data_IF_829950818375
#
_entry.id   IF_829950818375
#
_cell.length_a   1.000
_cell.length_b   1.000
_cell.length_c   1.000
_cell.angle_alpha   90.00
_cell.angle_beta   90.00
_cell.angle_gamma   90.00
#
_symmetry.space_group_name_H-M   'P 1'
#
loop_
_entity.id
_entity.type
_entity.pdbx_description
1 polymer ?
#
# COMPACT_ATOMS: atom_id res chain seq x y z
N UNK A 1 10.19 -41.06 -69.15
CA UNK A 1 11.56 -40.03 -69.22
C UNK A 1 11.69 -39.06 -68.20
N UNK A 2 12.31 -39.80 -67.09
CA UNK A 2 13.14 -38.19 -66.31
C UNK A 2 11.82 -37.07 -65.62
N UNK A 3 12.25 -37.21 -64.68
CA UNK A 3 12.65 -37.18 -63.22
C UNK A 3 13.38 -35.78 -62.78
N UNK A 4 12.83 -35.51 -61.40
CA UNK A 4 13.53 -34.26 -60.63
C UNK A 4 12.76 -33.05 -60.44
N UNK A 5 13.11 -32.77 -58.95
CA UNK A 5 13.43 -32.88 -58.22
C UNK A 5 12.62 -32.23 -56.62
N UNK A 6 12.63 -32.69 -55.76
CA UNK A 6 12.73 -31.88 -54.45
C UNK A 6 13.73 -30.91 -54.27
N UNK A 7 12.96 -30.15 -53.96
CA UNK A 7 13.48 -28.97 -52.94
C UNK A 7 12.72 -28.63 -51.79
N UNK A 8 13.23 -29.28 -50.64
CA UNK A 8 13.01 -29.30 -49.38
C UNK A 8 13.78 -28.11 -48.63
N UNK A 9 13.31 -26.62 -48.63
CA UNK A 9 13.73 -25.53 -47.47
C UNK A 9 13.43 -26.06 -45.87
N UNK A 10 13.96 -26.99 -45.14
CA UNK A 10 13.70 -26.72 -44.03
C UNK A 10 13.42 -25.56 -43.42
N UNK A 11 12.60 -24.80 -42.81
CA UNK A 11 13.33 -23.27 -42.32
C UNK A 11 12.94 -24.02 -40.67
N UNK A 12 14.14 -23.85 -40.45
CA UNK A 12 14.77 -23.93 -38.82
C UNK A 12 14.01 -22.75 -37.94
N UNK A 13 12.58 -23.18 -37.96
CA UNK A 13 12.29 -21.86 -36.57
C UNK A 13 13.38 -22.85 -35.21
N UNK A 14 14.34 -21.93 -35.29
CA UNK A 14 14.54 -22.17 -33.96
C UNK A 14 13.98 -21.19 -33.00
N UNK A 15 12.36 -21.75 -32.08
CA UNK A 15 12.54 -21.06 -30.80
C UNK A 15 13.58 -20.61 -30.09
N UNK A 16 13.95 -19.21 -29.79
CA UNK A 16 14.91 -18.96 -29.10
C UNK A 16 13.89 -19.02 -27.56
N UNK A 17 14.05 -20.21 -26.92
CA UNK A 17 13.79 -20.46 -25.53
C UNK A 17 14.10 -19.14 -25.10
N UNK A 18 13.55 -17.87 -24.68
CA UNK A 18 13.47 -16.80 -24.33
C UNK A 18 13.34 -17.46 -22.68
N UNK A 19 14.18 -17.94 -21.56
CA UNK A 19 14.21 -17.70 -20.62
C UNK A 19 13.35 -16.92 -19.81
N UNK A 20 12.02 -16.06 -19.24
CA UNK A 20 11.34 -15.12 -18.46
C UNK A 20 11.74 -15.75 -16.89
N UNK A 21 12.70 -14.79 -16.82
CA UNK A 21 13.12 -15.00 -15.60
C UNK A 21 11.41 -14.25 -14.58
N UNK A 22 11.05 -15.08 -13.94
CA UNK A 22 9.75 -15.00 -13.06
C UNK A 22 10.10 -13.50 -12.15
N UNK A 23 11.08 -12.94 -11.64
CA UNK A 23 11.32 -12.34 -10.64
C UNK A 23 11.63 -10.66 -11.19
N UNK A 24 12.45 -10.58 -12.25
CA UNK A 24 12.54 -9.59 -13.10
C UNK A 24 11.64 -9.01 -14.12
N UNK A 25 10.81 -9.83 -14.73
CA UNK A 25 9.78 -9.59 -16.02
C UNK A 25 10.95 -8.47 -16.94
N UNK A 26 12.23 -8.67 -17.14
CA UNK A 26 13.17 -7.95 -18.21
C UNK A 26 13.70 -8.85 -19.04
N UNK A 27 12.84 -8.31 -20.39
CA UNK A 27 13.35 -8.63 -21.54
C UNK A 27 14.90 -8.67 -22.03
N UNK A 28 16.01 -8.94 -22.06
CA UNK A 28 17.33 -8.53 -21.85
C UNK A 28 17.42 -8.11 -23.28
N UNK A 29 17.31 -7.09 -24.40
CA UNK A 29 17.46 -6.26 -25.20
C UNK A 29 18.77 -5.13 -25.40
N UNK A 30 19.46 -5.58 -26.03
CA UNK A 30 20.95 -4.24 -25.81
C UNK A 30 20.44 -3.08 -26.38
N UNK A 31 19.98 -2.00 -25.72
CA UNK A 31 20.19 -0.85 -26.50
C UNK A 31 20.00 0.33 -25.11
N UNK A 32 20.63 0.76 -24.86
CA UNK A 32 20.64 2.24 -23.83
C UNK A 32 19.61 2.55 -23.43
N UNK A 33 19.41 2.54 -22.10
CA UNK A 33 19.24 3.41 -21.27
C UNK A 33 19.04 2.48 -19.63
N UNK A 34 19.95 2.51 -18.79
CA UNK A 34 20.07 2.53 -17.58
C UNK A 34 19.04 3.18 -16.58
N UNK A 35 17.81 3.05 -16.67
CA UNK A 35 16.96 2.97 -15.70
C UNK A 35 17.43 1.99 -14.74
N UNK A 36 18.10 2.62 -13.78
CA UNK A 36 18.82 1.31 -12.46
C UNK A 36 16.78 1.21 -12.12
N UNK A 37 17.07 -0.57 -12.77
CA UNK A 37 15.79 -1.18 -12.06
C UNK A 37 16.09 -1.80 -10.76
N UNK A 38 15.01 -1.08 -10.07
CA UNK A 38 14.91 -1.62 -8.50
C UNK A 38 14.85 -3.26 -8.39
N UNK A 39 15.37 -3.87 -7.95
CA UNK A 39 15.12 -5.58 -7.97
C UNK A 39 14.71 -5.69 -6.06
N UNK A 40 13.73 -6.38 -5.85
CA UNK A 40 13.06 -6.87 -4.97
C UNK A 40 14.53 -7.75 -4.27
N UNK A 41 14.23 -7.45 -2.93
CA UNK A 41 15.16 -8.34 -2.06
C UNK A 41 14.36 -10.08 -2.75
N UNK A 42 15.26 -10.95 -2.81
CA UNK A 42 14.24 -12.09 -3.37
C UNK A 42 13.09 -12.51 -2.80
N UNK A 43 12.59 -13.09 -3.68
CA UNK A 43 11.00 -13.50 -2.90
C UNK A 43 10.60 -14.36 -1.28
N UNK A 44 11.76 -15.25 -1.28
CA UNK A 44 11.65 -16.28 -0.42
C UNK A 44 11.94 -15.64 0.96
N UNK A 45 12.93 -14.31 1.06
CA UNK A 45 12.67 -13.22 2.41
C UNK A 45 11.64 -12.96 2.38
N UNK A 46 10.89 -12.40 1.06
CA UNK A 46 9.38 -11.79 1.58
C UNK A 46 8.73 -12.59 2.03
N UNK A 47 8.79 -14.02 1.45
CA UNK A 47 7.60 -15.48 2.47
C UNK A 47 8.13 -14.92 3.53
N UNK A 48 9.35 -14.99 4.30
CA UNK A 48 9.76 -15.07 5.63
C UNK A 48 9.36 -14.03 6.40
N UNK A 49 9.32 -12.66 5.89
CA UNK A 49 9.25 -11.58 6.10
C UNK A 49 7.25 -11.26 6.53
N UNK A 50 6.64 -11.71 5.73
CA UNK A 50 5.52 -11.62 5.22
C UNK A 50 4.09 -12.79 5.16
N UNK A 51 3.08 -12.81 5.46
CA UNK A 51 2.17 -13.67 5.75
C UNK A 51 1.71 -14.38 4.30
N UNK A 52 2.23 -13.98 3.21
CA UNK A 52 2.20 -13.78 2.17
C UNK A 52 2.82 -15.54 1.13
N UNK A 53 2.44 -16.52 0.75
CA UNK A 53 3.00 -17.26 -0.33
C UNK A 53 3.71 -16.93 -1.31
N UNK A 54 4.85 -17.87 -1.32
CA UNK A 54 5.56 -17.30 -3.02
C UNK A 54 4.95 -16.93 -3.93
N UNK A 55 3.59 -17.91 -4.50
CA UNK A 55 2.79 -17.62 -5.15
C UNK A 55 1.88 -16.02 -5.63
N UNK A 56 1.33 -15.98 -3.77
CA UNK A 56 0.55 -14.19 -4.10
C UNK A 56 1.51 -13.48 -4.34
N UNK A 57 2.75 -13.76 -3.80
CA UNK A 57 3.81 -12.72 -3.83
C UNK A 57 4.32 -12.06 -5.16
N UNK A 58 4.46 -13.67 -5.93
CA UNK A 58 4.52 -12.92 -7.75
C UNK A 58 3.47 -12.18 -8.25
N UNK A 59 2.28 -13.08 -7.67
CA UNK A 59 1.23 -12.08 -8.38
C UNK A 59 0.90 -10.87 -8.21
N UNK A 60 0.95 -10.36 -7.09
CA UNK A 60 1.47 -8.93 -6.07
C UNK A 60 2.40 -8.26 -7.23
N UNK A 61 3.22 -9.21 -7.41
CA UNK A 61 4.97 -8.11 -7.69
C UNK A 61 4.52 -7.86 -9.50
N UNK A 62 3.53 -8.92 -10.40
CA UNK A 62 3.08 -8.26 -11.64
C UNK A 62 2.59 -7.41 -11.72
N UNK A 63 1.36 -7.39 -10.92
CA UNK A 63 0.38 -5.97 -10.30
C UNK A 63 1.47 -5.17 -10.47
N UNK A 64 2.09 -4.79 -9.39
CA UNK A 64 2.97 -3.90 -9.12
C UNK A 64 3.58 -3.34 -10.44
N UNK A 65 4.41 -3.99 -11.02
CA UNK A 65 5.64 -3.98 -11.74
C UNK A 65 5.03 -3.47 -13.04
N UNK A 66 3.31 -3.92 -13.26
CA UNK A 66 2.82 -2.87 -14.92
C UNK A 66 2.17 -1.78 -13.96
N UNK A 67 1.66 -1.46 -12.56
CA UNK A 67 1.87 -0.21 -12.66
C UNK A 67 2.75 0.60 -12.37
N UNK A 68 4.28 -0.15 -11.90
CA UNK A 68 5.02 0.72 -11.66
C UNK A 68 6.70 0.29 -12.21
N UNK A 69 6.69 0.50 -13.63
CA UNK A 69 7.75 -0.22 -14.00
C UNK A 69 9.02 0.04 -13.73
N UNK A 70 9.25 1.44 -13.19
CA UNK A 70 11.26 1.19 -12.19
C UNK A 70 10.93 0.26 -11.12
N UNK A 71 9.77 -0.56 -10.61
CA UNK A 71 10.33 -1.13 -9.46
C UNK A 71 9.42 -0.17 -8.15
N UNK A 72 9.47 0.84 -8.29
CA UNK A 72 9.23 1.92 -7.07
C UNK A 72 8.38 2.78 -7.45
N UNK A 73 7.96 2.76 -6.32
CA UNK A 73 6.31 3.83 -6.84
C UNK A 73 6.70 5.50 -5.55
N UNK A 74 7.25 6.35 -6.96
CA UNK A 74 7.26 7.76 -5.81
C UNK A 74 5.32 8.35 -5.31
N UNK A 75 5.98 9.64 -4.57
CA UNK A 75 4.45 9.90 -3.80
C UNK A 75 3.81 10.49 -5.04
N UNK A 76 3.68 11.47 -6.03
CA UNK A 76 2.83 11.57 -7.47
C UNK A 76 1.98 10.24 -8.02
N UNK A 77 3.04 9.37 -8.12
CA UNK A 77 2.48 8.16 -8.84
C UNK A 77 1.29 7.38 -8.02
N UNK A 78 1.91 7.49 -6.70
CA UNK A 78 0.75 7.20 -5.25
C UNK A 78 -0.37 7.98 -5.48
N UNK A 79 -0.53 8.87 -5.09
CA UNK A 79 -1.67 9.92 -4.87
C UNK A 79 -2.47 9.66 -6.64
N UNK A 80 -1.87 9.43 -8.04
CA UNK A 80 -2.58 9.83 -8.77
C UNK A 80 -3.45 7.96 -9.26
N UNK A 81 -2.55 6.95 -8.79
CA UNK A 81 -2.88 5.71 -8.48
C UNK A 81 -4.17 5.73 -7.56
N UNK A 82 -3.72 6.35 -6.28
CA UNK A 82 -5.25 6.40 -5.27
C UNK A 82 -6.04 7.10 -5.52
N UNK A 83 -6.44 8.18 -6.76
CA UNK A 83 -7.32 8.98 -6.92
C UNK A 83 -8.46 8.25 -7.98
N UNK A 84 -7.95 7.34 -8.53
CA UNK A 84 -9.04 6.83 -9.16
C UNK A 84 -9.59 5.87 -8.20
N UNK A 85 -9.98 5.44 -7.15
CA UNK A 85 -10.41 4.63 -6.34
C UNK A 85 -11.49 5.85 -6.12
N UNK A 86 -11.31 7.14 -5.52
CA UNK A 86 -11.99 8.23 -5.04
C UNK A 86 -12.80 9.13 -5.75
N UNK A 87 -13.13 8.89 -6.83
CA UNK A 87 -13.36 10.04 -8.25
C UNK A 87 -13.99 11.09 -8.06
N UNK A 88 -15.26 10.81 -7.12
CA UNK A 88 -15.75 11.97 -6.30
C UNK A 88 -15.00 12.66 -5.17
N UNK A 89 -14.14 12.86 -4.87
CA UNK A 89 -13.61 13.74 -3.76
C UNK A 89 -11.76 14.26 -4.40
N UNK A 90 -11.41 14.95 -3.31
CA UNK A 90 -9.90 15.39 -3.18
C UNK A 90 -9.19 13.80 -2.59
N UNK A 91 -8.45 12.80 -2.78
CA UNK A 91 -8.02 12.26 -2.10
C UNK A 91 -6.21 12.92 -2.23
N UNK A 92 -5.57 13.18 -2.56
CA UNK A 92 -4.50 13.72 -2.35
C UNK A 92 -3.64 14.14 -1.17
N UNK A 93 -4.27 14.87 0.04
CA UNK A 93 -3.93 14.75 1.47
C UNK A 93 -3.77 13.63 1.74
N UNK A 94 -4.70 12.61 2.03
CA UNK A 94 -5.14 10.90 2.35
C UNK A 94 -4.35 10.22 1.90
N UNK A 95 -3.77 10.33 0.63
CA UNK A 95 -2.79 9.46 -0.05
C UNK A 95 -1.27 9.86 0.43
N UNK A 96 -1.43 10.91 0.75
CA UNK A 96 -0.29 11.80 0.99
C UNK A 96 0.47 11.03 2.45
N UNK A 97 -0.38 11.51 3.16
CA UNK A 97 -0.37 10.71 4.87
C UNK A 97 -0.37 9.00 4.30
N UNK A 98 -0.76 8.56 3.64
CA UNK A 98 -0.74 6.93 3.29
C UNK A 98 0.19 6.40 2.55
N UNK A 99 0.89 7.36 1.40
CA UNK A 99 2.25 7.02 1.16
C UNK A 99 3.37 6.92 1.87
N UNK A 100 3.05 8.08 3.05
CA UNK A 100 4.25 8.07 4.68
C UNK A 100 4.28 7.00 5.13
N UNK A 101 2.99 6.29 5.31
CA UNK A 101 2.67 5.50 5.88
C UNK A 101 3.06 3.95 5.79
N UNK A 102 3.66 4.02 4.36
CA UNK A 102 4.04 3.30 3.37
C UNK A 102 5.28 3.38 3.12
N UNK A 103 6.06 4.54 2.77
CA UNK A 103 7.82 4.39 2.70
C UNK A 103 7.88 4.44 4.37
N UNK A 104 8.44 3.32 4.68
CA UNK A 104 9.06 2.68 5.94
C UNK A 104 10.59 3.05 6.15
N UNK A 105 11.16 3.75 5.13
CA UNK A 105 12.33 3.76 5.02
C UNK A 105 13.03 5.28 4.36
N UNK A 106 11.57 6.23 4.61
CA UNK A 106 11.68 7.84 4.50
C UNK A 106 12.68 7.81 2.98
N UNK A 107 12.87 7.23 2.26
CA UNK A 107 13.35 7.56 1.48
C UNK A 107 12.70 8.20 0.00
N UNK A 108 11.51 8.56 0.10
CA UNK A 108 10.46 9.29 -0.71
C UNK A 108 10.26 8.21 -1.87
N UNK A 109 10.14 6.83 -1.70
CA UNK A 109 9.87 6.01 -2.57
C UNK A 109 9.25 4.64 -2.28
N UNK A 110 7.98 4.35 -2.47
CA UNK A 110 7.64 2.87 -2.02
C UNK A 110 8.19 1.83 -3.05
N UNK A 111 8.85 0.86 -2.55
CA UNK A 111 9.28 -0.40 -3.21
C UNK A 111 8.50 -0.96 -2.59
N UNK A 112 8.53 -2.51 -3.87
CA UNK A 112 7.75 -3.80 -3.49
C UNK A 112 7.65 -4.68 -1.98
N UNK A 113 8.79 -4.05 -1.56
CA UNK A 113 8.99 -4.70 -0.11
C UNK A 113 8.48 -3.80 0.84
N UNK A 114 8.38 -2.66 0.47
CA UNK A 114 7.61 -1.98 1.26
C UNK A 114 6.22 -2.06 1.38
N UNK A 115 5.54 -2.27 0.25
CA UNK A 115 4.29 -2.40 0.13
C UNK A 115 4.00 -3.81 0.53
N UNK A 116 4.50 -5.25 0.22
CA UNK A 116 3.99 -6.07 0.64
C UNK A 116 3.76 -6.17 2.07
N UNK A 117 4.95 -5.51 2.43
CA UNK A 117 5.10 -5.94 4.47
C UNK A 117 3.77 -5.03 5.13
N UNK A 118 3.71 -4.16 4.40
CA UNK A 118 2.85 -2.80 5.07
C UNK A 118 1.21 -3.63 4.76
N UNK A 119 1.00 -4.31 3.19
CA UNK A 119 -0.12 -5.15 2.80
C UNK A 119 -0.20 -6.12 3.99
N UNK A 120 0.63 -6.86 4.04
CA UNK A 120 0.88 -7.85 5.26
C UNK A 120 0.18 -8.18 6.24
N UNK A 121 0.34 -6.86 6.82
CA UNK A 121 0.35 -6.31 8.41
C UNK A 121 -1.11 -5.88 8.13
N UNK A 122 -1.87 -5.10 7.34
CA UNK A 122 -3.18 -4.33 6.99
C UNK A 122 -3.70 -5.86 6.67
N UNK A 123 -3.95 -6.93 5.83
CA UNK A 123 -4.51 -7.84 5.61
C UNK A 123 -4.51 -9.06 6.67
N UNK A 124 -3.56 -9.29 7.13
CA UNK A 124 -2.85 -10.72 7.52
C UNK A 124 -2.46 -10.33 9.46
N UNK A 125 -2.47 -9.17 9.20
CA UNK A 125 -1.21 -8.97 10.99
C UNK A 125 -2.04 -9.31 12.08
N UNK A 126 -2.07 -9.37 13.35
CA UNK A 126 -2.79 -9.51 14.47
C UNK A 126 -3.54 -8.18 14.55
N UNK A 127 -4.56 -8.16 15.36
CA UNK A 127 -5.52 -6.70 15.74
C UNK A 127 -4.01 -5.66 16.03
N UNK A 128 -3.18 -6.51 17.14
CA UNK A 128 -2.08 -5.48 17.51
C UNK A 128 -1.34 -4.82 16.48
N UNK A 129 -0.81 -5.79 15.27
CA UNK A 129 0.01 -5.56 14.10
C UNK A 129 -0.66 -4.12 13.54
N UNK A 130 -2.20 -4.67 12.99
CA UNK A 130 -3.18 -3.62 12.47
C UNK A 130 -3.13 -2.20 13.40
N UNK A 131 -3.30 -2.19 14.72
CA UNK A 131 -3.43 -1.07 15.31
C UNK A 131 -2.01 -0.50 15.36
N UNK A 132 -0.99 -0.52 15.56
CA UNK A 132 0.24 -0.14 15.49
C UNK A 132 0.80 0.30 14.08
N UNK A 133 0.33 -0.45 13.42
CA UNK A 133 -0.04 0.12 11.51
C UNK A 133 -1.04 1.65 11.45
N UNK A 134 -2.06 1.51 12.30
CA UNK A 134 -2.98 2.35 12.46
C UNK A 134 -2.38 3.87 12.77
N UNK A 135 -1.94 3.54 14.37
CA UNK A 135 -1.44 4.25 15.21
C UNK A 135 0.15 5.37 14.35
N UNK A 136 0.82 4.25 13.67
CA UNK A 136 1.89 5.15 12.68
C UNK A 136 1.26 5.87 11.23
N UNK A 137 0.49 5.60 11.09
CA UNK A 137 -0.62 6.73 9.86
C UNK A 137 -0.84 8.21 10.54
N UNK A 138 -2.14 8.17 11.70
CA UNK A 138 -2.22 9.20 12.74
C UNK A 138 -0.81 9.65 12.70
N UNK A 139 -0.18 9.30 13.46
CA UNK A 139 0.97 10.00 14.10
C UNK A 139 2.17 10.29 12.85
N UNK A 140 2.07 11.59 12.68
CA UNK A 140 2.28 12.07 11.11
C UNK A 140 3.88 12.81 11.51
N UNK A 141 4.01 13.33 12.64
CA UNK A 141 5.66 13.62 12.69
C UNK A 141 6.36 12.84 13.37
N UNK A 142 5.26 11.11 13.96
CA UNK A 142 6.22 10.26 14.43
C UNK A 142 7.22 10.53 16.06
N UNK A 143 6.57 10.98 16.21
CA UNK A 143 7.39 11.78 18.05
C UNK A 143 6.92 10.51 19.05
N UNK A 144 5.67 9.77 18.68
CA UNK A 144 5.15 8.72 19.54
C UNK A 144 4.03 9.09 20.40
N UNK A 145 3.37 10.59 19.45
CA UNK A 145 2.13 10.97 20.20
C UNK A 145 0.67 10.71 19.16
N UNK A 146 0.18 11.24 19.30
CA UNK A 146 -1.56 12.05 18.26
C UNK A 146 -1.45 12.68 18.88
N UNK A 147 -1.45 14.15 18.13
CA UNK A 147 -1.86 15.38 18.53
C UNK A 147 -3.33 15.76 18.55
N UNK A 148 -3.81 16.57 18.43
CA UNK A 148 -5.11 17.28 17.96
C UNK A 148 -5.55 17.69 16.54
N UNK A 149 -3.89 18.65 16.32
CA UNK A 149 -3.84 18.72 14.86
C UNK A 149 -3.38 17.78 13.85
N UNK A 150 -2.51 16.53 14.30
CA UNK A 150 -2.57 15.82 13.51
C UNK A 150 -3.69 15.08 12.61
N UNK A 151 -4.43 14.97 14.02
CA UNK A 151 -6.04 14.01 14.00
C UNK A 151 -7.11 14.70 13.21
N UNK A 152 -6.98 16.06 13.17
CA UNK A 152 -7.60 17.27 12.30
C UNK A 152 -7.59 17.36 10.75
N UNK A 153 -5.78 17.22 10.84
CA UNK A 153 -5.80 16.79 9.18
C UNK A 153 -5.97 15.08 8.73
N UNK A 154 -6.20 14.86 9.55
CA UNK A 154 -6.20 12.97 8.81
C UNK A 154 -8.05 13.25 8.55
N UNK A 155 -8.27 13.72 9.87
CA UNK A 155 -10.08 13.86 9.71
C UNK A 155 -10.43 14.65 8.51
N UNK A 156 -9.92 15.83 8.16
CA UNK A 156 -10.23 16.64 7.48
C UNK A 156 -9.67 15.95 5.54
N UNK A 157 -8.60 15.26 5.08
CA UNK A 157 -8.05 14.34 4.41
C UNK A 157 -9.36 13.16 4.10
N UNK A 158 -9.74 12.20 5.13
CA UNK A 158 -10.63 11.69 4.52
C UNK A 158 -12.08 12.22 4.28
N UNK A 159 -12.53 13.18 5.23
CA UNK A 159 -13.84 13.93 4.52
C UNK A 159 -13.92 14.24 3.09
N UNK A 160 -12.13 15.15 2.88
CA UNK A 160 -12.11 15.51 1.07
C UNK A 160 -11.94 14.09 0.22
N UNK A 161 -11.22 13.27 0.97
CA UNK A 161 -11.98 12.11 0.12
C UNK A 161 -13.04 11.58 -0.33
N UNK A 162 -13.52 11.73 0.56
CA UNK A 162 -14.93 10.78 0.60
C UNK A 162 -16.02 11.52 -0.45
N UNK A 163 -15.73 13.32 -0.45
CA UNK A 163 -16.51 14.28 -1.40
C UNK A 163 -17.72 14.21 -0.86
N UNK A 164 -18.43 15.51 -1.09
CA UNK A 164 -19.34 16.24 -0.71
C UNK A 164 -20.69 15.10 -0.84
N UNK A 165 -20.72 14.14 -1.81
CA UNK A 165 -22.19 14.01 -2.53
C UNK A 165 -21.88 12.44 -1.90
N UNK A 166 -21.00 12.22 -1.42
CA UNK A 166 -20.87 10.60 0.06
C UNK A 166 -22.01 11.00 0.60
N UNK A 167 -21.55 12.49 1.31
CA UNK A 167 -22.61 12.68 3.01
C UNK A 167 -23.30 13.82 2.76
N UNK A 168 -24.34 14.50 1.96
CA UNK A 168 -24.41 15.53 1.44
C UNK A 168 -25.17 16.39 2.82
N UNK A 169 -25.56 15.67 3.81
CA UNK A 169 -26.05 16.06 5.22
C UNK A 169 -24.84 15.99 6.30
N UNK A 170 -23.77 16.00 6.06
CA UNK A 170 -22.76 16.37 7.01
C UNK A 170 -22.59 18.25 7.16
N UNK A 171 -22.42 18.63 8.25
CA UNK A 171 -22.48 19.65 8.72
C UNK A 171 -20.67 20.22 8.70
N UNK A 172 -20.41 21.14 8.15
CA UNK A 172 -19.30 21.70 8.29
C UNK A 172 -18.44 21.51 9.50
N UNK A 173 -18.67 21.21 10.99
CA UNK A 173 -18.45 21.12 12.07
C UNK A 173 -17.89 18.91 12.05
N UNK A 174 -18.51 18.23 11.15
CA UNK A 174 -18.03 16.94 11.53
C UNK A 174 -16.81 16.29 11.75
N UNK A 175 -15.72 16.92 10.71
CA UNK A 175 -14.71 16.56 11.03
C UNK A 175 -14.02 16.81 12.88
N UNK A 176 -14.31 18.06 13.27
CA UNK A 176 -14.10 18.70 14.79
C UNK A 176 -14.79 17.56 15.46
N UNK A 177 -16.04 17.46 14.72
CA UNK A 177 -16.77 16.51 16.23
C UNK A 177 -15.96 15.19 16.30
N UNK A 178 -15.89 14.15 14.93
CA UNK A 178 -14.91 13.45 15.27
C UNK A 178 -13.23 13.52 16.20
N UNK A 179 -12.64 14.40 15.71
CA UNK A 179 -11.68 14.81 16.61
C UNK A 179 -11.87 14.42 18.10
N UNK A 180 -12.93 15.46 18.45
CA UNK A 180 -13.54 15.68 19.83
C UNK A 180 -13.64 14.23 20.82
N UNK A 181 -14.54 13.41 19.63
CA UNK A 181 -14.72 12.15 20.57
C UNK A 181 -13.87 11.71 19.92
N UNK A 182 -12.74 11.45 19.08
CA UNK A 182 -11.82 10.19 19.21
C UNK A 182 -10.93 10.63 20.45
N UNK A 183 -10.82 12.23 21.05
CA UNK A 183 -9.84 12.32 22.20
C UNK A 183 -10.64 12.20 23.23
N UNK A 184 -11.61 12.30 23.51
CA UNK A 184 -12.50 11.86 24.56
C UNK A 184 -12.60 10.33 25.20
N UNK A 185 -12.31 9.43 23.78
CA UNK A 185 -12.15 8.64 24.08
C UNK A 185 -10.65 7.70 24.44
N UNK A 186 -9.80 8.53 23.79
CA UNK A 186 -8.71 7.58 23.54
C UNK A 186 -7.40 8.34 24.59
N UNK A 187 -7.99 9.60 25.20
CA UNK A 187 -7.03 10.70 25.63
C UNK A 187 -7.40 10.52 27.29
N UNK A 188 -6.90 9.17 27.91
CA UNK A 188 -7.28 8.71 29.39
C UNK A 188 -6.58 9.74 30.27
N UNK A 189 -5.73 10.32 30.02
CA UNK A 189 -4.97 11.63 31.62
C UNK A 189 -5.31 12.52 31.45
N UNK A 190 -5.75 12.90 30.21
CA UNK A 190 -6.51 14.46 29.24
C UNK A 190 -5.14 15.36 29.40
N UNK A 191 -4.12 14.91 28.79
CA UNK A 191 -3.10 15.61 28.46
C UNK A 191 -2.98 16.79 27.38
N UNK A 192 -3.84 16.13 26.80
CA UNK A 192 -4.32 16.87 24.87
C UNK A 192 -3.47 16.52 24.08
N UNK A 193 -2.78 14.76 23.99
CA UNK A 193 -2.81 13.75 23.21
C UNK A 193 -2.68 12.39 23.44
N UNK A 194 -2.67 11.62 22.78
CA UNK A 194 -2.77 10.40 22.75
C UNK A 194 -1.57 9.25 22.23
N UNK A 195 -1.23 8.88 23.64
CA UNK A 195 0.05 7.82 23.27
C UNK A 195 -0.14 6.81 23.04
N UNK A 196 0.77 5.68 21.90
CA UNK A 196 0.71 4.50 21.48
C UNK A 196 -0.19 3.48 22.56
N UNK A 197 0.78 3.57 24.10
CA UNK A 197 -0.19 2.67 24.67
C UNK A 197 -1.77 3.14 24.72
N UNK A 198 -2.33 4.31 25.31
CA UNK A 198 -3.46 4.57 25.19
C UNK A 198 -4.41 4.75 24.60
N UNK A 199 -4.08 4.54 22.78
CA UNK A 199 -4.63 3.91 21.52
C UNK A 199 -4.94 2.35 21.77
N UNK A 200 -3.86 1.82 22.19
CA UNK A 200 -3.81 0.40 21.89
C UNK A 200 -4.81 -0.29 23.08
N UNK A 201 -4.57 0.38 24.23
CA UNK A 201 -5.38 -0.16 25.27
C UNK A 201 -6.71 0.08 25.22
N UNK A 202 -6.91 1.44 24.70
CA UNK A 202 -8.81 1.72 24.06
C UNK A 202 -9.44 0.85 23.14
N UNK A 203 -8.37 0.84 21.93
CA UNK A 203 -9.12 0.16 20.84
C UNK A 203 -9.56 -1.73 21.06
N UNK A 204 -8.48 -1.92 22.02
CA UNK A 204 -8.32 -3.57 22.53
C UNK A 204 -9.62 -3.79 23.36
N UNK A 205 -10.41 -2.54 23.82
CA UNK A 205 -11.27 -2.54 24.48
C UNK A 205 -11.99 -2.15 23.79
N UNK A 206 -12.71 -1.85 22.90
CA UNK A 206 -13.61 -1.47 21.73
C UNK A 206 -13.59 -2.97 20.61
N UNK A 207 -15.52 -3.44 21.23
CA UNK A 207 -15.90 -4.37 20.14
C UNK A 207 -15.90 -3.97 18.82
N UNK A 208 -16.38 -2.90 18.77
CA UNK A 208 -16.70 -2.33 17.31
C UNK A 208 -15.41 -2.05 16.54
N UNK A 209 -14.21 -1.88 16.98
CA UNK A 209 -13.11 -1.61 16.59
C UNK A 209 -12.61 -2.76 16.50
N UNK A 210 -12.63 -3.97 17.20
CA UNK A 210 -11.90 -5.03 16.79
C UNK A 210 -12.57 -5.83 16.16
N UNK A 211 -14.18 -5.56 15.61
CA UNK A 211 -14.97 -6.07 14.81
C UNK A 211 -14.43 -5.77 13.11
N UNK A 212 -14.03 -4.16 13.00
CA UNK A 212 -13.66 -3.91 11.89
C UNK A 212 -12.12 -3.91 11.83
N UNK A 213 -11.50 -4.26 12.40
CA UNK A 213 -10.03 -5.11 12.04
C UNK A 213 -10.23 -6.57 11.38
N UNK A 214 -10.98 -7.33 12.03
CA UNK A 214 -11.34 -8.53 11.33
C UNK A 214 -11.93 -8.21 10.02
N UNK A 215 -12.56 -7.61 9.39
CA UNK A 215 -13.54 -7.23 8.43
C UNK A 215 -12.52 -7.67 7.29
N UNK A 216 -11.04 -7.88 7.30
CA UNK A 216 -10.18 -8.02 6.54
C UNK A 216 -9.38 -9.64 6.49
N UNK A 217 -9.81 -9.99 7.41
CA UNK A 217 -8.81 -11.73 7.91
C UNK A 217 -9.23 -12.34 7.08
N UNK A 218 -10.74 -12.54 6.10
CA UNK A 218 -10.95 -13.34 4.90
C UNK A 218 -11.07 -12.92 3.48
N UNK A 219 -10.61 -11.59 3.56
CA UNK A 219 -10.57 -11.18 1.85
C UNK A 219 -9.77 -11.82 0.58
N UNK A 220 -8.79 -12.46 0.97
CA UNK A 220 -7.82 -12.66 -0.15
C UNK A 220 -7.28 -14.64 0.53
#
# INVERSE_FOLDING_TARGET
MKSRSQDQSLSDSRELDRSYDPLTGSITDDGELSTVCYRPEGLDRLVELTKFSKKELQVLYRGFKNECPSGVVNEETFKNIYSQFFPQGDSSMYAHFLFEAFDTQNNGAVSFEDFVISLSIILRGSVTDKLNWAFNLYDLNKDGCITREEMTDIMHSIYDMMGKYTFPSMKDSAPKDHVDSFFQKMDKNNDGVVTIEEFLETCQKDENILQSMHMFDNVI
#
